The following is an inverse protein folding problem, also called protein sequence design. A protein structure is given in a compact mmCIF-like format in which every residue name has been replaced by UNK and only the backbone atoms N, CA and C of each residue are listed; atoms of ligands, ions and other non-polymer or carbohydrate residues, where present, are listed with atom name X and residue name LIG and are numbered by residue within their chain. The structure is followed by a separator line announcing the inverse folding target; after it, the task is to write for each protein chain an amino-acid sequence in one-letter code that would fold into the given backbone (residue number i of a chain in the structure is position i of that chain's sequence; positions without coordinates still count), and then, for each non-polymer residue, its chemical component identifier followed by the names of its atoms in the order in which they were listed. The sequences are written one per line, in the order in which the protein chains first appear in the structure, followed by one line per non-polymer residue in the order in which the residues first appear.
data_IF_967614932806
#
_entry.id   IF_967614932806
#
_cell.length_a   1.000
_cell.length_b   1.000
_cell.length_c   1.000
_cell.angle_alpha   90.00
_cell.angle_beta   90.00
_cell.angle_gamma   90.00
#
_symmetry.space_group_name_H-M   'P 1'
#
loop_
_entity.id
_entity.type
_entity.pdbx_description
1 polymer ?
#
# COMPACT_ATOMS: atom_id res chain seq x y z
N UNK A 1 20.17 0.28 -16.16
CA UNK A 1 21.42 0.95 -16.09
C UNK A 1 21.78 1.35 -14.61
N UNK A 2 22.82 1.75 -14.38
CA UNK A 2 23.22 1.79 -12.80
C UNK A 2 23.69 3.15 -12.56
N UNK A 3 22.95 4.43 -12.58
CA UNK A 3 23.54 5.63 -11.79
C UNK A 3 24.77 5.88 -11.29
N UNK A 4 25.03 7.06 -11.68
CA UNK A 4 26.55 8.04 -10.65
C UNK A 4 25.89 9.52 -10.51
N UNK A 5 26.66 10.19 -9.70
CA UNK A 5 26.95 11.74 -9.26
C UNK A 5 26.60 12.22 -10.74
N UNK A 6 27.58 11.82 -11.63
CA UNK A 6 27.69 12.02 -13.38
C UNK A 6 26.96 11.16 -13.99
N UNK A 7 25.72 10.67 -13.44
CA UNK A 7 24.48 9.94 -14.12
C UNK A 7 24.35 9.21 -15.14
N UNK A 8 23.90 8.74 -16.07
CA UNK A 8 23.97 7.32 -16.43
C UNK A 8 24.93 6.95 -17.66
N UNK A 9 25.25 5.82 -17.43
CA UNK A 9 26.49 5.71 -18.85
C UNK A 9 26.30 3.86 -19.29
N UNK A 10 26.61 3.41 -20.84
CA UNK A 10 26.14 2.48 -21.32
C UNK A 10 27.41 1.17 -21.10
N UNK A 11 28.51 1.94 -20.04
CA UNK A 11 29.21 1.01 -19.61
C UNK A 11 29.16 0.49 -18.41
N UNK A 12 28.16 1.24 -17.54
CA UNK A 12 27.50 0.89 -16.39
C UNK A 12 26.32 0.71 -16.27
N UNK A 13 26.22 -0.73 -16.70
CA UNK A 13 24.52 -1.48 -16.51
C UNK A 13 25.08 -2.78 -16.96
N UNK A 14 23.73 -3.65 -16.13
CA UNK A 14 23.84 -4.98 -16.20
C UNK A 14 22.59 -5.52 -17.20
N UNK A 15 23.02 -6.03 -17.88
CA UNK A 15 22.38 -6.83 -18.76
C UNK A 15 21.51 -8.08 -18.80
N UNK A 16 20.09 -7.77 -18.51
CA UNK A 16 19.08 -8.58 -17.93
C UNK A 16 18.40 -9.34 -19.98
N UNK A 17 18.41 -10.68 -20.27
CA UNK A 17 18.08 -11.00 -21.26
C UNK A 17 16.49 -11.23 -20.90
N UNK A 18 15.30 -11.12 -22.16
CA UNK A 18 13.88 -11.58 -22.41
C UNK A 18 13.07 -11.49 -23.68
N UNK A 19 12.14 -11.89 -23.94
CA UNK A 19 11.74 -11.78 -24.75
C UNK A 19 10.70 -10.74 -25.26
N UNK A 20 10.99 -9.62 -26.33
CA UNK A 20 10.02 -8.61 -26.76
C UNK A 20 9.65 -7.91 -25.79
N UNK A 21 10.63 -7.31 -24.49
CA UNK A 21 9.63 -6.85 -23.08
C UNK A 21 8.68 -5.26 -23.21
N UNK A 22 7.51 -5.36 -22.95
CA UNK A 22 6.66 -4.18 -23.20
C UNK A 22 6.96 -3.87 -21.85
N UNK A 23 7.28 -3.82 -20.70
CA UNK A 23 6.93 -3.34 -19.14
C UNK A 23 7.76 -4.24 -18.54
N UNK A 24 7.79 -3.54 -17.18
CA UNK A 24 8.66 -3.60 -16.16
C UNK A 24 7.84 -3.02 -14.46
N UNK A 25 7.99 -3.95 -13.73
CA UNK A 25 7.82 -3.43 -12.08
C UNK A 25 8.73 -3.73 -10.92
N UNK A 26 8.94 -2.76 -10.45
CA UNK A 26 10.29 -3.07 -9.50
C UNK A 26 9.88 -2.73 -7.90
N UNK A 27 9.98 -4.32 -7.51
CA UNK A 27 9.72 -4.40 -5.91
C UNK A 27 10.38 -5.66 -5.08
N UNK A 28 10.48 -5.87 -4.21
CA UNK A 28 11.08 -6.82 -3.00
C UNK A 28 10.06 -7.76 -3.32
N UNK A 29 9.94 -8.53 -3.93
CA UNK A 29 9.02 -10.23 -4.51
C UNK A 29 9.20 -11.26 -3.70
N UNK A 30 10.67 -11.47 -2.73
CA UNK A 30 11.17 -12.55 -1.78
C UNK A 30 11.29 -12.05 -0.45
N UNK A 31 10.92 -10.80 -0.13
CA UNK A 31 11.02 -10.08 1.33
C UNK A 31 12.57 -10.41 1.73
N UNK A 32 13.73 -10.05 0.89
CA UNK A 32 15.02 -10.03 1.21
C UNK A 32 15.73 -8.86 1.73
N UNK A 33 14.98 -7.98 1.31
CA UNK A 33 15.41 -6.28 1.10
C UNK A 33 16.02 -6.00 0.18
N UNK A 34 15.94 -6.67 -0.83
CA UNK A 34 16.65 -5.78 -2.55
C UNK A 34 15.40 -5.99 -2.83
N UNK A 35 15.37 -4.86 -3.90
CA UNK A 35 14.67 -4.25 -5.26
C UNK A 35 15.10 -5.37 -6.10
N UNK A 36 14.18 -5.99 -6.57
CA UNK A 36 14.00 -7.49 -7.61
C UNK A 36 13.59 -6.57 -8.61
N UNK A 37 13.31 -6.75 -9.86
CA UNK A 37 12.40 -6.96 -11.69
C UNK A 37 11.42 -7.51 -12.08
N UNK A 38 10.41 -7.21 -11.98
CA UNK A 38 9.53 -8.33 -12.20
C UNK A 38 9.07 -7.29 -13.80
N UNK A 39 9.51 -8.45 -15.08
CA UNK A 39 9.88 -8.57 -16.65
C UNK A 39 8.44 -8.97 -17.03
N UNK A 40 7.85 -7.99 -18.15
CA UNK A 40 6.37 -8.45 -18.78
C UNK A 40 7.09 -9.05 -20.11
N UNK A 41 6.61 -10.03 -20.93
CA UNK A 41 7.44 -10.61 -21.96
C UNK A 41 6.00 -10.79 -23.20
N UNK A 42 6.41 -9.86 -24.51
CA UNK A 42 5.16 -9.77 -24.68
C UNK A 42 5.11 -11.33 -26.51
N UNK A 43 5.94 -11.07 -26.91
CA UNK A 43 6.30 -12.26 -27.89
C UNK A 43 7.29 -12.99 -28.21
N UNK A 44 7.82 -13.83 -28.45
CA UNK A 44 8.91 -14.39 -29.10
C UNK A 44 9.00 -15.33 -30.06
N UNK A 45 9.50 -14.56 -31.12
CA UNK A 45 9.66 -15.45 -32.65
C UNK A 45 8.20 -14.72 -33.04
N UNK A 46 7.55 -13.92 -32.60
CA UNK A 46 6.09 -13.73 -34.16
C UNK A 46 5.10 -14.28 -32.81
N UNK A 47 5.22 -14.98 -31.97
CA UNK A 47 4.06 -15.83 -30.97
C UNK A 47 4.16 -15.08 -29.41
N UNK A 48 2.96 -15.39 -29.07
CA UNK A 48 2.45 -14.82 -27.86
C UNK A 48 2.52 -15.28 -26.57
N UNK A 49 2.66 -17.20 -26.91
CA UNK A 49 2.76 -18.22 -25.65
C UNK A 49 4.26 -17.55 -25.08
N UNK A 50 4.57 -16.79 -24.21
CA UNK A 50 5.86 -16.30 -23.88
C UNK A 50 5.79 -15.98 -22.64
N UNK A 51 6.25 -16.73 -21.88
CA UNK A 51 6.76 -16.83 -20.45
C UNK A 51 7.01 -15.00 -19.85
N UNK A 52 6.80 -13.89 -19.03
CA UNK A 52 7.36 -12.93 -17.90
C UNK A 52 8.45 -13.89 -17.19
N UNK A 53 9.32 -12.90 -16.30
CA UNK A 53 10.30 -13.33 -15.68
C UNK A 53 10.21 -11.96 -14.43
N UNK A 54 10.60 -12.67 -13.28
CA UNK A 54 11.45 -11.95 -12.06
C UNK A 54 12.26 -12.12 -11.68
N UNK A 55 13.23 -11.44 -11.90
CA UNK A 55 14.81 -11.16 -11.47
C UNK A 55 14.86 -11.05 -10.35
N UNK A 56 15.43 -11.57 -9.77
CA UNK A 56 16.07 -11.70 -8.07
C UNK A 56 17.12 -10.57 -7.85
N UNK A 57 17.53 -9.94 -7.35
CA UNK A 57 18.21 -8.86 -7.04
C UNK A 57 19.34 -9.92 -5.86
N UNK A 58 20.39 -9.97 -6.44
CA UNK A 58 21.63 -10.79 -5.97
C UNK A 58 23.09 -9.94 -5.26
N UNK A 59 22.14 -9.16 -4.66
CA UNK A 59 23.14 -7.66 -4.00
C UNK A 59 24.06 -7.07 -5.03
N UNK A 60 24.33 -7.52 -6.03
CA UNK A 60 25.85 -7.28 -6.74
C UNK A 60 25.06 -7.17 -8.10
N UNK A 61 24.18 -5.73 -8.21
CA UNK A 61 23.96 -5.44 -9.50
C UNK A 61 23.22 -6.31 -10.40
N UNK A 62 22.02 -7.10 -10.08
CA UNK A 62 22.60 -8.53 -11.07
C UNK A 62 22.78 -8.86 -12.04
N UNK A 63 24.41 -9.52 -11.03
CA UNK A 63 25.66 -9.60 -12.38
C UNK A 63 25.25 -11.29 -12.27
N UNK A 64 24.31 -12.47 -11.45
CA UNK A 64 23.92 -13.60 -11.52
C UNK A 64 22.48 -13.63 -11.15
N UNK A 65 21.76 -13.18 -11.43
CA UNK A 65 20.23 -13.05 -10.43
C UNK A 65 19.70 -14.24 -10.66
N UNK A 66 19.10 -14.74 -9.61
CA UNK A 66 18.25 -15.85 -9.68
C UNK A 66 16.95 -15.30 -9.98
N UNK A 67 16.38 -16.21 -11.49
CA UNK A 67 15.05 -15.60 -12.18
C UNK A 67 14.24 -16.63 -12.02
N UNK A 68 12.77 -16.48 -11.73
CA UNK A 68 11.49 -17.47 -11.79
C UNK A 68 11.11 -17.07 -13.13
N UNK A 69 10.54 -17.69 -14.06
CA UNK A 69 9.05 -17.70 -14.81
C UNK A 69 8.00 -17.68 -14.75
N UNK A 70 7.71 -16.58 -14.91
CA UNK A 70 5.47 -16.62 -14.88
C UNK A 70 5.18 -17.17 -15.88
N UNK A 71 4.59 -18.25 -15.97
CA UNK A 71 3.28 -18.86 -17.39
C UNK A 71 2.48 -17.81 -18.03
N UNK A 72 2.82 -16.40 -18.21
CA UNK A 72 1.84 -15.70 -18.86
C UNK A 72 1.95 -15.79 -20.13
N UNK A 73 1.32 -14.95 -21.13
CA UNK A 73 0.26 -15.44 -22.45
C UNK A 73 0.96 -13.96 -23.13
N UNK A 74 2.33 -13.41 -23.49
CA UNK A 74 1.88 -12.38 -24.09
C UNK A 74 1.34 -11.08 -23.93
N UNK A 75 2.07 -10.63 -22.74
CA UNK A 75 1.29 -9.44 -21.74
C UNK A 75 1.40 -7.92 -22.75
N UNK A 76 0.42 -7.44 -22.78
CA UNK A 76 0.74 -6.13 -23.75
C UNK A 76 0.96 -4.93 -23.00
N UNK A 77 0.58 -5.02 -21.59
CA UNK A 77 1.11 -3.83 -20.60
C UNK A 77 1.28 -4.06 -19.07
N UNK A 78 1.75 -3.79 -18.19
CA UNK A 78 2.00 -3.96 -16.69
C UNK A 78 0.87 -3.03 -16.40
N UNK A 79 1.49 -2.51 -14.80
CA UNK A 79 0.63 -1.71 -13.87
C UNK A 79 1.33 -0.57 -14.19
N UNK A 80 0.57 0.78 -13.95
CA UNK A 80 0.91 1.80 -14.09
C UNK A 80 1.35 2.75 -12.93
N UNK A 81 1.96 2.15 -11.76
CA UNK A 81 1.51 2.78 -10.71
C UNK A 81 3.20 1.98 -10.15
N UNK A 82 3.73 2.57 -9.20
CA UNK A 82 4.71 1.98 -8.42
C UNK A 82 3.98 1.05 -7.14
N UNK A 83 4.81 0.32 -6.23
CA UNK A 83 4.76 -0.45 -5.27
C UNK A 83 4.17 1.11 -4.18
N UNK A 84 3.15 1.04 -3.35
CA UNK A 84 2.84 1.91 -2.49
C UNK A 84 2.05 3.14 -2.60
N UNK A 85 1.89 3.86 -1.37
CA UNK A 85 1.28 4.86 -2.06
C UNK A 85 1.35 6.37 -3.27
N UNK A 86 0.10 6.56 -3.52
CA UNK A 86 0.48 6.99 -5.29
C UNK A 86 1.04 8.43 -4.85
N UNK A 87 1.20 9.62 -3.45
CA UNK A 87 1.10 10.47 -3.50
C UNK A 87 2.86 10.58 -3.05
N UNK A 88 3.15 9.43 -2.31
CA UNK A 88 4.07 9.62 -1.36
C UNK A 88 5.15 8.39 -1.57
N UNK A 89 4.62 7.37 -2.32
CA UNK A 89 5.35 6.15 -1.97
C UNK A 89 5.34 5.35 -0.47
N UNK A 90 4.72 5.87 -0.14
CA UNK A 90 4.98 5.26 1.56
C UNK A 90 3.94 3.92 1.55
N UNK A 91 4.76 3.04 2.24
CA UNK A 91 3.60 1.40 2.31
C UNK A 91 2.24 2.30 3.61
N UNK A 92 1.93 3.14 3.55
CA UNK A 92 0.80 3.31 4.42
C UNK A 92 -0.43 3.95 3.03
N UNK A 93 -1.57 3.50 3.59
CA UNK A 93 -3.02 3.99 2.94
C UNK A 93 -3.96 4.31 3.81
N UNK A 94 -4.95 5.06 3.76
CA UNK A 94 -5.84 6.01 4.52
C UNK A 94 -7.48 5.86 3.70
N UNK A 95 -8.27 5.75 4.76
CA UNK A 95 -9.29 5.83 4.29
C UNK A 95 -10.40 6.57 5.75
N UNK A 96 -10.91 7.58 4.66
CA UNK A 96 -12.00 8.36 5.69
C UNK A 96 -13.68 7.96 5.78
N UNK A 97 -13.71 8.33 6.65
CA UNK A 97 -15.57 7.11 6.92
C UNK A 97 -16.50 8.38 6.46
N UNK A 98 -17.72 8.65 6.16
CA UNK A 98 -18.89 9.38 6.31
C UNK A 98 -18.73 10.16 7.53
N UNK A 99 -19.44 11.22 7.75
CA UNK A 99 -19.47 11.95 9.27
C UNK A 99 -20.49 11.24 9.45
N UNK A 100 -20.62 10.53 10.91
CA UNK A 100 -21.84 10.76 11.71
C UNK A 100 -22.39 11.04 12.66
N UNK A 101 -23.94 11.27 12.34
CA UNK A 101 -24.32 12.74 13.29
C UNK A 101 -25.56 11.76 14.39
N UNK A 102 -25.63 12.17 15.67
CA UNK A 102 -26.36 11.47 16.87
C UNK A 102 -27.07 12.79 17.52
N UNK A 103 -28.08 12.25 18.46
CA UNK A 103 -29.06 13.66 19.04
C UNK A 103 -27.97 13.71 20.38
N UNK A 104 -28.51 12.72 21.02
CA UNK A 104 -27.70 12.48 22.56
C UNK A 104 -26.43 12.86 23.06
N UNK A 105 -26.66 13.14 24.59
CA UNK A 105 -25.30 13.43 24.74
C UNK A 105 -24.25 12.10 24.89
N UNK A 106 -23.10 12.12 24.35
CA UNK A 106 -22.14 11.07 24.76
C UNK A 106 -21.03 11.53 24.90
N UNK A 107 -20.30 10.97 26.34
CA UNK A 107 -18.60 11.27 26.56
C UNK A 107 -17.54 10.10 26.03
N UNK A 108 -18.06 8.96 25.87
CA UNK A 108 -17.20 8.15 25.35
C UNK A 108 -17.92 7.23 24.41
N UNK A 109 -16.88 6.60 23.73
CA UNK A 109 -16.85 5.75 22.85
C UNK A 109 -16.00 4.23 22.70
N UNK A 110 -16.57 3.02 22.05
CA UNK A 110 -15.64 2.48 21.42
C UNK A 110 -15.71 1.70 20.00
N UNK A 111 -14.12 1.43 19.68
CA UNK A 111 -14.22 0.62 18.28
C UNK A 111 -13.71 -0.69 18.40
N UNK A 112 -14.87 -1.18 17.58
CA UNK A 112 -14.67 -2.90 17.21
C UNK A 112 -14.48 -2.67 16.05
N UNK A 113 -13.17 -3.49 15.33
CA UNK A 113 -12.99 -3.89 14.13
C UNK A 113 -13.17 -5.38 13.51
N UNK A 114 -13.21 -5.77 12.28
CA UNK A 114 -13.21 -7.18 11.85
C UNK A 114 -12.40 -6.76 10.24
N UNK A 115 -11.39 -7.63 10.41
CA UNK A 115 -10.39 -6.97 9.41
C UNK A 115 -9.13 -8.54 9.37
N UNK A 116 -8.78 -8.70 8.16
CA UNK A 116 -7.92 -9.48 8.07
C UNK A 116 -6.33 -8.40 8.11
N UNK A 117 -5.70 -9.31 9.21
CA UNK A 117 -4.27 -8.47 8.80
C UNK A 117 -3.06 -9.52 8.78
N UNK A 118 -2.29 -9.01 7.61
CA UNK A 118 -1.23 -10.01 7.16
C UNK A 118 -0.16 -10.09 8.21
N UNK A 119 0.57 -11.04 8.33
CA UNK A 119 2.28 -10.16 8.96
C UNK A 119 2.65 -9.50 8.14
N UNK A 120 2.98 -8.68 8.59
CA UNK A 120 3.76 -7.48 8.23
C UNK A 120 2.90 -6.31 7.95
N UNK A 121 1.20 -6.34 7.95
CA UNK A 121 0.41 -5.36 7.89
C UNK A 121 0.18 -4.80 9.08
N UNK A 122 -0.27 -3.78 9.23
CA UNK A 122 -1.13 -2.82 10.38
C UNK A 122 -2.14 -1.91 9.79
N UNK A 123 -3.17 -2.18 10.57
CA UNK A 123 -4.47 -0.86 10.91
C UNK A 123 -4.66 -0.66 12.51
N UNK A 124 -4.61 1.28 12.01
CA UNK A 124 -4.85 1.74 13.24
C UNK A 124 -6.13 2.49 12.75
N UNK A 125 -6.99 2.93 13.93
CA UNK A 125 -8.20 3.69 14.10
C UNK A 125 -7.62 5.21 14.49
N UNK A 126 -8.13 6.22 14.21
CA UNK A 126 -7.92 7.30 15.10
C UNK A 126 -9.91 8.12 14.54
N UNK A 127 -10.38 8.41 15.22
CA UNK A 127 -11.49 9.65 15.46
C UNK A 127 -11.21 11.12 15.34
N UNK A 128 -12.14 11.94 15.02
CA UNK A 128 -12.46 13.02 15.06
C UNK A 128 -13.85 13.51 15.37
N UNK A 129 -13.88 14.78 16.75
CA UNK A 129 -15.48 14.87 16.86
C UNK A 129 -15.54 16.61 16.84
N UNK A 130 -16.83 16.49 16.61
CA UNK A 130 -17.16 18.27 16.69
C UNK A 130 -18.82 18.09 17.15
N UNK A 131 -18.91 19.61 17.68
CA UNK A 131 -20.72 20.24 17.71
C UNK A 131 -20.99 20.17 16.27
N UNK A 132 -19.92 21.16 15.49
CA UNK A 132 -20.42 21.51 14.11
C UNK A 132 -19.87 20.98 12.40
N UNK A 133 -20.12 20.87 12.07
CA UNK A 133 -19.34 20.06 10.47
C UNK A 133 -18.10 20.90 10.03
N UNK A 134 -18.08 22.09 10.13
CA UNK A 134 -16.99 23.57 10.13
C UNK A 134 -16.02 23.18 11.03
N UNK A 135 -16.36 23.11 12.24
CA UNK A 135 -15.23 22.44 13.13
C UNK A 135 -14.47 21.50 13.13
N UNK A 136 -15.48 20.13 12.57
CA UNK A 136 -14.79 18.91 12.14
C UNK A 136 -13.72 18.48 11.65
N UNK A 137 -13.64 19.36 10.22
CA UNK A 137 -12.91 19.24 9.62
C UNK A 137 -11.31 20.01 9.62
N UNK A 138 -11.20 20.50 10.92
CA UNK A 138 -10.24 21.46 11.61
C UNK A 138 -9.70 20.83 12.37
N UNK A 139 -10.40 19.61 12.93
CA UNK A 139 -10.08 18.60 14.39
C UNK A 139 -8.83 17.68 14.08
N UNK A 140 -7.93 17.86 14.96
CA UNK A 140 -6.98 17.03 14.82
C UNK A 140 -7.80 15.28 15.29
N UNK A 141 -6.83 14.39 14.11
CA UNK A 141 -6.92 13.26 14.26
C UNK A 141 -6.71 12.48 15.80
N UNK A 142 -7.45 11.76 16.75
CA UNK A 142 -7.06 11.17 17.66
C UNK A 142 -6.83 10.11 17.28
N UNK A 143 -5.79 9.02 17.80
CA UNK A 143 -6.18 8.03 17.75
C UNK A 143 -6.39 7.29 18.93
N UNK A 144 -7.25 6.07 18.41
CA UNK A 144 -7.53 5.17 19.42
C UNK A 144 -7.30 4.09 20.04
N UNK A 145 -6.90 4.21 21.55
CA UNK A 145 -6.13 3.20 22.28
C UNK A 145 -7.21 2.46 22.68
N UNK A 146 -6.49 1.08 23.47
CA UNK A 146 -7.97 0.20 23.60
C UNK A 146 -9.35 0.22 23.31
N UNK A 147 -9.41 0.37 22.02
CA UNK A 147 -10.62 -0.09 21.43
C UNK A 147 -11.71 1.15 21.92
N UNK A 148 -11.06 2.20 22.87
CA UNK A 148 -12.21 3.81 23.72
C UNK A 148 -10.93 4.73 22.86
N UNK A 149 -12.54 5.74 23.27
CA UNK A 149 -12.04 7.43 23.16
C UNK A 149 -12.60 8.22 23.83
N UNK A 150 -12.68 9.53 24.29
CA UNK A 150 -13.28 10.09 24.68
C UNK A 150 -14.29 11.30 23.96
N UNK A 151 -15.31 12.01 24.28
CA UNK A 151 -15.89 12.83 23.38
C UNK A 151 -15.83 14.05 24.36
N UNK A 152 -16.39 15.16 23.68
CA UNK A 152 -16.76 16.60 24.89
C UNK A 152 -18.28 16.06 24.44
N UNK A 153 -18.72 16.67 25.75
CA UNK A 153 -20.21 16.69 26.17
C UNK A 153 -21.09 17.16 24.36
N UNK A 154 -20.69 18.15 23.99
CA UNK A 154 -21.52 18.70 22.84
C UNK A 154 -21.11 18.15 21.54
N UNK A 155 -20.39 17.29 21.47
CA UNK A 155 -19.99 16.66 20.25
C UNK A 155 -21.63 16.04 19.91
N UNK A 156 -21.20 16.25 18.39
CA UNK A 156 -22.79 15.50 17.88
C UNK A 156 -22.65 15.13 16.58
N UNK A 157 -20.76 15.16 16.06
CA UNK A 157 -20.85 14.69 14.58
C UNK A 157 -19.44 14.03 15.01
N UNK A 158 -18.99 12.86 14.90
CA UNK A 158 -18.25 11.95 14.59
C UNK A 158 -17.50 11.34 13.34
N UNK A 159 -16.57 11.30 12.85
CA UNK A 159 -15.71 11.18 11.92
C UNK A 159 -14.27 9.59 12.11
N UNK A 160 -14.20 8.76 11.42
CA UNK A 160 -13.16 7.51 11.98
C UNK A 160 -12.13 7.84 10.50
N UNK A 161 -10.60 7.41 10.77
CA UNK A 161 -9.96 7.04 9.79
C UNK A 161 -9.26 5.96 9.72
N UNK A 162 -9.42 4.90 9.11
CA UNK A 162 -8.49 3.87 9.19
C UNK A 162 -7.02 3.69 8.60
N UNK A 163 -6.14 3.64 8.84
CA UNK A 163 -4.28 3.83 8.26
C UNK A 163 -3.87 2.37 7.90
N UNK A 164 -3.63 1.92 7.07
CA UNK A 164 -3.59 0.34 6.68
C UNK A 164 -1.97 1.06 6.34
N UNK A 165 -1.21 -0.12 7.14
CA UNK A 165 0.88 -0.38 6.44
C UNK A 165 0.70 -1.46 6.06
N UNK A 166 1.71 -1.55 5.38
CA UNK A 166 2.84 -2.97 5.17
C UNK A 166 4.19 -2.85 5.35
N UNK A 167 5.03 -3.45 5.35
CA UNK A 167 6.36 -3.56 5.57
C UNK A 167 6.87 -3.76 4.45
N UNK A 168 6.22 -4.49 3.12
CA UNK A 168 6.81 -4.48 2.03
C UNK A 168 5.81 -3.67 0.98
N UNK A 169 5.02 -3.36 1.02
CA UNK A 169 3.40 -2.92 0.22
C UNK A 169 3.27 -3.66 -0.75
N UNK A 170 3.32 -5.27 -0.82
CA UNK A 170 2.71 -6.52 -1.26
C UNK A 170 1.07 -6.81 -0.84
N UNK A 171 1.39 -6.75 0.63
CA UNK A 171 0.21 -7.27 1.19
C UNK A 171 -0.40 -5.84 2.46
N UNK A 172 -1.16 -5.57 2.31
CA UNK A 172 -2.38 -4.56 3.28
C UNK A 172 -3.86 -5.14 3.90
N UNK A 173 -3.77 -5.20 5.24
CA UNK A 173 -4.75 -5.09 6.15
C UNK A 173 -6.28 -4.98 5.35
N UNK A 174 -7.16 -6.08 4.96
CA UNK A 174 -8.79 -5.71 4.47
C UNK A 174 -9.42 -5.40 5.80
N UNK A 175 -10.01 -4.50 5.74
CA UNK A 175 -11.01 -3.70 6.62
C UNK A 175 -12.46 -4.40 5.75
N UNK A 176 -12.36 -5.35 6.90
CA UNK A 176 -14.59 -5.26 6.37
C UNK A 176 -15.38 -4.61 7.27
N UNK A 177 -15.21 -4.10 8.53
CA UNK A 177 -16.34 -3.64 9.27
C UNK A 177 -15.57 -2.75 10.23
N UNK A 178 -16.03 -1.62 10.78
CA UNK A 178 -15.93 -0.96 11.77
C UNK A 178 -17.32 -0.43 12.45
N UNK A 179 -17.32 -1.22 13.64
CA UNK A 179 -18.78 -0.45 14.35
C UNK A 179 -17.63 0.70 15.23
N UNK A 180 -18.59 1.66 15.43
CA UNK A 180 -18.37 2.60 16.46
C UNK A 180 -19.90 2.46 17.40
N UNK A 181 -19.41 2.76 19.08
CA UNK A 181 -21.02 2.43 19.65
C UNK A 181 -20.53 3.47 20.99
N UNK A 182 -21.25 4.47 20.88
CA UNK A 182 -20.87 5.46 22.24
C UNK A 182 -22.18 5.40 23.52
N UNK A 183 -21.35 6.47 24.05
CA UNK A 183 -22.55 5.87 25.66
C UNK A 183 -22.08 7.43 26.14
N UNK A 184 -22.68 7.38 27.18
CA UNK A 184 -22.49 8.76 28.35
C UNK A 184 -21.58 8.40 29.16
#
# INVERSE_FOLDING_TARGET
YWGSPNGFHTRRRSTLICDSVNDSLAGDFNGDGLIDLAVACHTQHGNHRVFSRVFYNDGRRFKNPRMTRLPTNGTHLMWALDIGNVMDRSYRETFESRVWEWADPARRGRVRIDADIPRGGGLAIAVRSASRRAQLARRPWRTVRDKKFTLLPEDRLLQYRATFTSDNGDRYPVLGRVEIKLTD
#
